data_IF_189088807211
#
_entry.id   IF_189088807211
#
_cell.length_a   1.000
_cell.length_b   1.000
_cell.length_c   1.000
_cell.angle_alpha   90.00
_cell.angle_beta   90.00
_cell.angle_gamma   90.00
#
_symmetry.space_group_name_H-M   'P 1'
#
loop_
_entity.id
_entity.type
_entity.pdbx_description
1 polymer ?
#
# COMPACT_ATOMS: atom_id res chain seq x y z
N UNK A 1 -0.18 -15.32 24.90
CA UNK A 1 0.60 -16.71 25.69
C UNK A 1 1.72 -16.93 24.91
N UNK A 2 1.43 -17.52 23.32
CA UNK A 2 2.60 -18.10 22.58
C UNK A 2 3.64 -17.92 22.14
N UNK A 3 3.81 -16.45 21.79
CA UNK A 3 5.35 -15.39 21.95
C UNK A 3 5.96 -15.74 23.05
N UNK A 4 5.48 -15.47 24.33
CA UNK A 4 6.34 -15.88 25.37
C UNK A 4 7.30 -17.19 25.32
N UNK A 5 6.25 -18.43 25.12
CA UNK A 5 6.60 -19.84 24.93
C UNK A 5 7.83 -19.92 23.97
N UNK A 6 7.61 -19.37 23.04
CA UNK A 6 8.82 -19.54 22.06
C UNK A 6 10.07 -18.39 22.19
N UNK A 7 10.09 -17.97 23.66
CA UNK A 7 11.40 -17.44 23.63
C UNK A 7 11.26 -16.04 22.93
N UNK A 8 10.15 -15.16 22.43
CA UNK A 8 10.13 -13.91 21.79
C UNK A 8 9.44 -12.90 22.97
N UNK A 9 9.59 -11.75 22.96
CA UNK A 9 9.10 -10.64 23.63
C UNK A 9 8.40 -9.66 22.68
N UNK A 10 6.51 -10.21 23.04
CA UNK A 10 6.09 -9.04 22.39
C UNK A 10 6.52 -7.53 22.96
N UNK A 11 6.22 -6.13 22.19
CA UNK A 11 5.96 -4.99 22.19
C UNK A 11 4.80 -4.11 21.54
N UNK A 12 3.93 -3.43 21.60
CA UNK A 12 2.87 -2.69 21.66
C UNK A 12 3.36 -1.41 21.11
N UNK A 13 3.25 -0.38 20.40
CA UNK A 13 2.91 0.77 20.70
C UNK A 13 1.33 1.32 20.22
N UNK A 14 1.19 2.53 21.32
CA UNK A 14 0.34 3.14 20.80
C UNK A 14 0.50 4.80 19.21
N UNK A 15 0.16 4.66 18.39
CA UNK A 15 0.74 5.42 17.26
C UNK A 15 0.53 7.03 18.33
N UNK A 16 1.45 7.94 18.20
CA UNK A 16 1.43 9.41 18.07
C UNK A 16 0.10 9.88 17.97
N UNK A 17 -0.23 10.65 19.27
CA UNK A 17 -1.47 11.57 19.40
C UNK A 17 -2.79 10.25 19.90
N UNK A 18 -2.43 8.92 20.03
CA UNK A 18 -3.61 7.82 20.05
C UNK A 18 -3.62 7.20 21.38
N UNK A 19 -4.71 6.81 22.11
CA UNK A 19 -4.61 6.39 23.23
C UNK A 19 -3.62 6.99 24.57
N UNK A 20 -2.92 6.15 24.75
CA UNK A 20 -1.41 6.90 26.13
C UNK A 20 -0.70 7.59 25.43
N UNK A 21 -0.47 7.16 23.91
CA UNK A 21 0.54 8.32 23.18
C UNK A 21 0.41 9.48 23.28
N UNK A 22 1.50 10.38 23.42
CA UNK A 22 1.42 12.26 23.56
C UNK A 22 1.41 12.45 22.00
N UNK A 23 1.32 13.58 21.53
CA UNK A 23 1.90 14.27 19.99
C UNK A 23 0.71 14.52 19.95
N UNK A 24 0.36 14.98 18.62
CA UNK A 24 -0.90 15.20 17.17
C UNK A 24 -0.95 14.13 16.38
N UNK A 25 -2.23 13.13 16.19
CA UNK A 25 -2.50 12.06 15.27
C UNK A 25 -2.54 12.74 13.98
N UNK A 26 -1.65 12.09 12.83
CA UNK A 26 -1.72 12.34 11.77
C UNK A 26 -1.66 11.29 10.41
N UNK A 27 -2.47 10.48 9.75
CA UNK A 27 -2.24 9.31 9.16
C UNK A 27 -0.95 8.81 8.80
N UNK A 28 -0.45 7.81 9.21
CA UNK A 28 0.99 7.68 8.54
C UNK A 28 2.23 8.70 8.24
N UNK A 29 1.73 10.18 8.84
CA UNK A 29 2.91 10.95 8.88
C UNK A 29 4.29 10.94 9.98
N UNK A 30 3.94 10.50 10.70
CA UNK A 30 4.82 10.16 11.80
C UNK A 30 5.56 8.54 11.88
N UNK A 31 5.10 7.70 11.27
CA UNK A 31 4.89 6.34 11.74
C UNK A 31 6.60 5.84 11.32
N UNK A 32 6.78 5.89 10.27
CA UNK A 32 7.81 5.46 9.70
C UNK A 32 9.01 5.68 10.86
N UNK A 33 8.94 6.76 11.38
CA UNK A 33 10.18 7.78 12.42
C UNK A 33 10.12 7.27 13.80
N UNK A 34 8.65 7.60 13.94
CA UNK A 34 8.51 7.00 15.26
C UNK A 34 8.61 5.13 15.79
N UNK A 35 8.26 4.30 14.50
CA UNK A 35 8.67 3.25 14.52
C UNK A 35 10.04 3.09 14.45
N UNK A 36 10.76 3.36 13.73
CA UNK A 36 12.42 3.65 13.73
C UNK A 36 13.08 3.96 15.07
N UNK A 37 12.28 5.27 15.45
CA UNK A 37 12.81 5.44 17.13
C UNK A 37 12.84 4.56 18.08
N UNK A 38 11.42 3.25 17.81
CA UNK A 38 10.56 2.15 18.75
C UNK A 38 11.77 1.36 18.68
N UNK A 39 12.09 0.73 17.44
CA UNK A 39 12.88 -0.08 17.26
C UNK A 39 15.03 0.13 18.08
N UNK A 40 15.69 1.54 17.51
CA UNK A 40 16.31 1.82 18.62
C UNK A 40 16.37 1.48 19.85
N UNK A 41 15.04 2.13 20.54
CA UNK A 41 14.86 2.34 22.04
C UNK A 41 14.63 0.61 22.55
N UNK A 42 13.90 -0.29 21.21
CA UNK A 42 14.27 -1.49 22.11
C UNK A 42 15.40 -2.47 22.11
N UNK A 43 16.03 -1.95 20.78
CA UNK A 43 18.14 -2.32 20.82
C UNK A 43 18.69 -2.15 22.20
N UNK A 44 18.22 -1.61 22.42
CA UNK A 44 19.00 -0.25 23.47
C UNK A 44 18.65 -1.11 24.91
N UNK A 45 17.46 -1.78 24.92
CA UNK A 45 17.24 -2.51 25.97
C UNK A 45 18.16 -3.87 26.61
N UNK A 46 18.06 -3.85 27.88
CA UNK A 46 19.41 -5.20 28.29
C UNK A 46 19.10 -6.60 28.21
N UNK A 47 17.51 -6.22 27.89
CA UNK A 47 16.85 -7.87 28.05
C UNK A 47 16.18 -8.53 26.07
N UNK A 48 17.06 -6.95 25.12
CA UNK A 48 16.96 -7.12 24.23
C UNK A 48 17.94 -8.16 23.23
N UNK A 49 18.25 -8.25 21.55
CA UNK A 49 19.11 -9.14 21.22
C UNK A 49 19.63 -8.14 20.46
N UNK A 50 18.86 -6.77 19.99
CA UNK A 50 18.85 -5.76 19.11
C UNK A 50 18.48 -6.55 17.54
N UNK A 51 18.09 -7.82 17.99
CA UNK A 51 17.17 -8.39 16.31
C UNK A 51 15.72 -8.64 16.80
N UNK A 52 14.82 -7.33 15.91
CA UNK A 52 13.54 -7.32 15.59
C UNK A 52 12.68 -7.18 15.44
N UNK A 53 11.62 -8.52 15.29
CA UNK A 53 10.76 -8.75 13.90
C UNK A 53 9.97 -7.57 14.56
N UNK A 54 9.02 -7.40 13.22
CA UNK A 54 7.25 -7.13 13.41
C UNK A 54 6.57 -7.93 12.68
N UNK A 55 5.01 -7.54 13.26
CA UNK A 55 3.74 -8.25 12.62
C UNK A 55 3.07 -7.22 13.26
N UNK A 56 1.77 -7.29 12.07
CA UNK A 56 0.46 -6.93 12.10
C UNK A 56 -0.38 -6.27 10.78
N UNK A 57 -1.74 -6.01 10.48
CA UNK A 57 -2.58 -6.27 10.06
C UNK A 57 -2.79 -5.05 9.60
N UNK A 58 -3.12 -4.22 8.23
CA UNK A 58 -3.85 -3.34 8.03
C UNK A 58 -3.13 -2.69 8.27
N UNK A 59 -3.07 -1.03 8.56
CA UNK A 59 -2.58 0.18 9.41
C UNK A 59 -0.76 -1.03 9.98
N UNK A 60 -1.30 -1.76 10.63
CA UNK A 60 0.00 -2.12 11.43
C UNK A 60 0.71 -2.98 10.42
N UNK A 61 0.26 -3.33 9.40
CA UNK A 61 0.66 -3.77 8.17
C UNK A 61 1.87 -3.06 7.66
N UNK A 62 1.33 -1.64 7.60
CA UNK A 62 1.77 -0.66 6.22
C UNK A 62 3.02 -0.12 7.00
N UNK A 63 2.72 0.52 8.46
CA UNK A 63 3.80 0.94 9.35
C UNK A 63 4.82 0.19 9.46
N UNK A 64 5.32 -1.28 8.86
CA UNK A 64 6.02 -2.38 8.78
C UNK A 64 6.93 -1.73 7.42
N UNK A 65 6.58 -1.58 6.73
CA UNK A 65 6.49 -1.63 5.11
C UNK A 65 6.90 0.07 5.27
N UNK A 66 6.66 0.87 5.14
CA UNK A 66 6.66 2.50 5.36
C UNK A 66 7.95 2.58 6.19
N UNK A 67 8.15 2.05 7.14
CA UNK A 67 9.81 1.69 8.21
C UNK A 67 10.53 1.50 7.59
N UNK A 68 10.22 -0.06 6.91
CA UNK A 68 11.51 -0.71 6.53
C UNK A 68 12.38 -0.05 5.43
N UNK A 69 11.72 1.53 4.85
CA UNK A 69 12.51 2.41 3.76
C UNK A 69 13.50 2.91 4.51
N UNK A 70 13.46 3.44 5.77
CA UNK A 70 14.85 4.09 6.83
C UNK A 70 15.85 2.54 6.94
N UNK A 71 16.10 1.73 6.30
CA UNK A 71 16.33 0.60 7.02
C UNK A 71 17.30 0.64 8.19
N UNK A 72 16.86 0.36 9.33
CA UNK A 72 16.93 0.80 10.61
C UNK A 72 17.91 -1.09 10.33
N UNK A 73 18.94 -0.75 11.19
CA UNK A 73 19.75 -1.79 11.37
C UNK A 73 18.90 -3.41 12.42
N UNK A 74 18.36 -2.61 13.36
CA UNK A 74 17.27 -3.25 13.96
C UNK A 74 16.31 -4.37 13.85
N UNK A 75 15.38 -3.56 12.51
CA UNK A 75 14.67 -4.33 11.91
C UNK A 75 14.84 -5.60 11.10
N UNK A 76 14.92 -6.73 11.49
CA UNK A 76 15.43 -8.02 11.32
C UNK A 76 14.47 -8.60 10.24
N UNK A 77 13.16 -8.45 10.44
CA UNK A 77 12.66 -9.40 9.76
C UNK A 77 11.06 -8.93 9.98
N UNK A 78 10.07 -9.13 8.82
CA UNK A 78 8.64 -8.47 9.23
C UNK A 78 7.48 -9.53 8.22
N UNK A 79 6.29 -9.14 8.92
CA UNK A 79 5.24 -10.07 8.73
C UNK A 79 4.54 -8.78 8.56
N UNK A 80 4.07 -7.72 7.30
CA UNK A 80 3.24 -6.89 7.01
C UNK A 80 2.56 -7.85 6.15
N UNK A 81 1.01 -7.96 6.83
CA UNK A 81 -0.31 -8.31 6.41
C UNK A 81 -1.67 -7.15 5.81
N UNK A 82 -1.69 -7.55 4.88
CA UNK A 82 -3.00 -6.71 3.58
C UNK A 82 -2.26 -4.98 4.13
N UNK A 83 -0.89 -4.94 3.53
CA UNK A 83 0.12 -3.72 3.42
C UNK A 83 -0.55 -3.26 3.16
N UNK A 84 -0.71 -3.20 1.43
CA UNK A 84 -0.90 -2.70 0.65
C UNK A 84 -1.07 -0.60 0.51
N UNK A 85 -1.87 -0.48 1.24
CA UNK A 85 -1.98 0.99 1.49
C UNK A 85 -0.64 2.21 1.81
N UNK A 86 0.49 1.36 2.15
CA UNK A 86 1.69 2.12 1.95
C UNK A 86 2.62 2.25 0.44
N UNK A 87 1.71 1.57 -0.48
CA UNK A 87 2.09 1.77 -2.04
C UNK A 87 1.33 2.83 -2.70
N UNK A 88 -0.24 3.09 -2.17
CA UNK A 88 -1.36 3.36 -2.40
C UNK A 88 -2.12 4.46 -1.63
N UNK A 89 -1.04 5.73 -0.76
CA UNK A 89 -1.84 6.64 -0.06
C UNK A 89 -3.20 5.59 1.42
N UNK A 90 -2.87 4.79 1.79
CA UNK A 90 -3.67 4.30 2.84
C UNK A 90 -5.12 3.34 1.71
N UNK A 91 -4.49 3.19 0.81
CA UNK A 91 -5.97 2.53 0.09
C UNK A 91 -6.97 3.35 -0.54
N UNK A 92 -6.53 4.40 -0.41
CA UNK A 92 -7.78 5.77 -0.17
C UNK A 92 -7.94 5.92 -2.17
N UNK A 93 -7.15 5.48 -2.72
CA UNK A 93 -6.98 5.89 -4.42
C UNK A 93 -6.85 5.16 -5.50
N UNK A 94 -7.92 4.23 -5.76
CA UNK A 94 -7.69 3.21 -6.92
C UNK A 94 -7.51 4.43 -8.08
N UNK A 95 -6.93 4.19 -9.11
CA UNK A 95 -6.71 4.45 -10.59
C UNK A 95 -6.90 5.96 -10.50
N UNK A 96 -7.14 6.82 -9.33
CA UNK A 96 -7.14 8.16 -9.40
C UNK A 96 -8.35 8.44 -8.48
N UNK A 97 -9.38 7.53 -8.48
CA UNK A 97 -10.99 7.41 -7.93
C UNK A 97 -10.74 7.19 -6.35
N UNK A 98 -11.32 8.10 -5.22
CA UNK A 98 -11.96 7.37 -4.05
C UNK A 98 -12.36 6.47 -3.73
N UNK A 99 -11.66 5.18 -3.01
CA UNK A 99 -12.43 4.36 -2.62
C UNK A 99 -13.42 4.51 -1.29
N UNK A 100 -14.52 5.32 -1.22
CA UNK A 100 -15.05 5.45 -0.28
C UNK A 100 -15.83 4.94 0.33
N UNK A 101 -16.06 3.57 -0.03
CA UNK A 101 -16.47 2.60 0.75
C UNK A 101 -14.85 1.99 1.99
N UNK A 102 -14.34 2.09 1.66
CA UNK A 102 -13.22 2.00 2.59
C UNK A 102 -12.68 3.21 3.42
N UNK A 103 -12.67 4.12 3.23
CA UNK A 103 -11.87 5.39 3.56
C UNK A 103 -12.91 6.33 4.12
N UNK A 104 -14.55 6.24 4.06
CA UNK A 104 -15.32 6.64 4.97
C UNK A 104 -15.54 6.46 6.28
N UNK A 105 -15.75 5.16 6.15
CA UNK A 105 -15.88 3.85 7.62
C UNK A 105 -14.70 4.24 8.47
N UNK A 106 -13.59 3.99 7.48
CA UNK A 106 -11.86 3.87 8.66
C UNK A 106 -11.93 5.27 9.42
N UNK A 107 -12.42 6.43 8.63
CA UNK A 107 -12.11 7.42 9.14
C UNK A 107 -12.99 7.58 10.27
N UNK A 108 -13.69 7.34 10.10
CA UNK A 108 -15.18 7.41 11.23
C UNK A 108 -14.71 6.43 12.07
N UNK A 109 -13.95 5.53 12.10
CA UNK A 109 -14.32 4.72 13.33
C UNK A 109 -12.53 4.91 13.97
N UNK A 110 -11.99 5.20 13.06
CA UNK A 110 -10.25 5.57 13.63
C UNK A 110 -9.48 6.69 13.24
N UNK A 111 -10.11 7.29 12.79
CA UNK A 111 -9.07 9.26 12.42
C UNK A 111 -9.92 9.86 13.27
N UNK A 112 -10.39 9.94 14.32
CA UNK A 112 -10.27 11.08 15.49
C UNK A 112 -9.04 11.72 15.88
N UNK A 113 -8.93 12.74 16.04
CA UNK A 113 -7.49 13.35 16.30
C UNK A 113 -7.95 13.88 18.14
N UNK A 114 -8.53 13.58 18.77
CA UNK A 114 -9.41 13.43 19.63
C UNK A 114 -9.07 11.84 20.47
N UNK A 115 -8.72 11.75 22.31
CA UNK A 115 -8.92 10.72 22.59
C UNK A 115 -9.48 11.14 24.21
N UNK A 116 -10.95 10.33 24.28
CA UNK A 116 -11.04 9.23 24.28
C UNK A 116 -11.76 9.21 22.81
N UNK A 117 -11.81 8.64 21.74
CA UNK A 117 -12.58 8.61 20.81
C UNK A 117 -14.45 8.95 20.71
N UNK A 118 -14.50 9.64 19.96
CA UNK A 118 -16.33 9.79 20.26
C UNK A 118 -16.58 8.29 19.58
N UNK A 119 -18.02 7.22 20.03
CA UNK A 119 -18.57 6.34 19.81
C UNK A 119 -19.43 6.52 17.95
N UNK A 120 -18.87 5.90 17.76
CA UNK A 120 -19.68 5.77 15.80
C UNK A 120 -20.52 4.53 15.28
N UNK A 121 -20.48 3.82 16.38
CA UNK A 121 -20.95 2.60 15.68
C UNK A 121 -23.07 2.60 15.46
N UNK A 122 -23.64 3.62 15.97
CA UNK A 122 -25.08 4.51 15.62
C UNK A 122 -24.99 5.10 14.79
N UNK A 123 -23.74 5.69 13.83
CA UNK A 123 -23.90 5.86 12.92
C UNK A 123 -24.84 5.18 11.30
N UNK A 124 -25.36 5.31 10.87
CA UNK A 124 -26.57 4.97 9.75
C UNK A 124 -25.60 4.86 8.21
N UNK A 125 -24.47 4.16 8.34
CA UNK A 125 -23.12 4.28 6.64
C UNK A 125 -24.25 4.02 5.18
N UNK A 126 -25.27 3.47 5.27
CA UNK A 126 -26.40 4.01 4.63
C UNK A 126 -26.56 5.31 4.11
N UNK A 127 -26.90 5.94 4.95
CA UNK A 127 -27.48 7.84 4.64
C UNK A 127 -25.87 8.24 4.75
N UNK A 128 -25.03 8.02 5.32
CA UNK A 128 -24.13 8.56 5.65
C UNK A 128 -23.71 8.76 3.73
N UNK A 129 -23.37 7.22 3.53
CA UNK A 129 -22.50 7.43 1.72
C UNK A 129 -23.60 8.45 0.53
N UNK A 130 -24.70 8.69 1.34
CA UNK A 130 -25.54 9.50 0.24
C UNK A 130 -25.63 11.05 -0.09
N UNK A 131 -24.36 11.47 1.72
CA UNK A 131 -23.90 12.95 1.67
C UNK A 131 -23.48 13.36 0.81
N UNK A 132 -23.51 14.36 -0.16
CA UNK A 132 -22.99 15.57 -0.48
C UNK A 132 -22.87 16.75 0.46
N UNK A 133 -21.76 17.59 -0.05
CA UNK A 133 -20.45 17.24 -0.97
C UNK A 133 -19.83 15.77 -0.11
N UNK A 134 -19.75 15.05 -0.82
CA UNK A 134 -18.90 13.98 -0.14
C UNK A 134 -17.67 13.86 0.67
N UNK A 135 -16.90 14.90 0.79
CA UNK A 135 -15.85 15.67 1.42
C UNK A 135 -16.49 15.57 2.92
N UNK A 136 -17.56 16.83 3.09
CA UNK A 136 -18.05 16.52 4.42
C UNK A 136 -18.96 15.18 5.20
N UNK A 137 -18.57 13.96 4.55
CA UNK A 137 -19.47 12.59 4.99
C UNK A 137 -19.12 12.59 6.45
N UNK A 138 -17.89 12.39 6.57
CA UNK A 138 -17.78 11.57 7.89
C UNK A 138 -18.11 12.71 8.65
N UNK A 139 -17.71 13.86 8.44
CA UNK A 139 -18.13 15.25 9.47
C UNK A 139 -19.58 15.02 9.82
N UNK A 140 -20.24 14.92 8.92
CA UNK A 140 -21.69 15.50 8.95
C UNK A 140 -22.87 13.87 9.79
N UNK A 141 -22.04 12.53 9.49
CA UNK A 141 -22.49 11.70 10.42
C UNK A 141 -22.04 11.88 11.72
N UNK A 142 -21.10 12.48 12.15
CA UNK A 142 -20.89 13.21 13.46
C UNK A 142 -19.44 12.89 13.92
N UNK A 143 -18.62 11.98 13.32
CA UNK A 143 -17.41 12.03 13.38
C UNK A 143 -16.67 13.58 14.02
N UNK A 144 -15.56 13.65 14.99
CA UNK A 144 -14.82 14.58 14.90
C UNK A 144 -13.74 14.90 14.01
N UNK A 145 -13.27 15.82 14.16
CA UNK A 145 -12.17 16.13 13.19
C UNK A 145 -10.91 15.02 13.02
N UNK A 146 -11.01 15.08 11.82
CA UNK A 146 -10.05 13.90 11.21
C UNK A 146 -9.38 14.25 9.94
N UNK A 147 -8.32 13.44 9.01
CA UNK A 147 -7.72 13.97 8.24
C UNK A 147 -8.96 13.58 6.64
N UNK A 148 -9.97 12.98 6.84
CA UNK A 148 -10.92 12.22 5.65
C UNK A 148 -11.02 13.73 4.89
N UNK A 149 -11.07 14.70 5.10
CA UNK A 149 -10.99 15.87 4.27
C UNK A 149 -10.03 15.85 3.27
N UNK A 150 -8.76 16.43 4.11
CA UNK A 150 -8.20 16.60 3.37
C UNK A 150 -7.54 15.06 2.64
N UNK A 151 -7.56 13.86 2.94
CA UNK A 151 -7.04 12.63 2.22
C UNK A 151 -7.95 12.30 0.76
N UNK A 152 -9.64 13.08 0.90
CA UNK A 152 -10.41 12.50 -0.50
C UNK A 152 -10.24 14.35 -1.08
N UNK A 153 -9.59 15.36 -0.48
CA UNK A 153 -9.56 16.59 -1.46
C UNK A 153 -8.23 16.81 -2.15
N UNK A 154 -6.83 15.33 -1.75
CA UNK A 154 -5.57 15.85 -2.95
C UNK A 154 -5.68 14.80 -4.14
N UNK A 155 -5.25 15.28 -5.12
CA UNK A 155 -5.15 14.44 -6.26
C UNK A 155 -3.85 13.84 -6.19
N UNK A 156 -4.04 12.24 -6.82
CA UNK A 156 -2.83 11.50 -6.81
C UNK A 156 -1.18 12.06 -7.22
N UNK A 157 -1.01 13.20 -7.62
CA UNK A 157 0.21 14.09 -7.91
C UNK A 157 0.30 14.89 -7.23
N UNK A 158 -0.65 15.45 -6.10
CA UNK A 158 -0.47 16.52 -5.24
C UNK A 158 1.33 16.62 -4.54
N UNK A 159 2.12 17.61 -4.49
CA UNK A 159 2.71 17.24 -3.09
C UNK A 159 2.44 17.02 -1.94
N UNK A 160 1.49 17.42 -1.30
CA UNK A 160 0.78 17.41 0.01
C UNK A 160 1.52 15.44 0.06
N UNK A 161 1.06 14.32 -0.53
CA UNK A 161 1.55 13.64 0.04
C UNK A 161 3.04 13.03 0.27
N UNK A 162 4.02 13.76 -0.45
CA UNK A 162 5.28 13.89 0.14
C UNK A 162 5.46 14.23 1.82
N UNK A 163 4.90 14.41 2.46
CA UNK A 163 4.51 14.11 3.65
C UNK A 163 4.40 13.05 4.66
N UNK A 164 4.04 11.72 3.95
CA UNK A 164 3.54 10.78 4.94
C UNK A 164 4.97 9.45 4.33
N UNK A 165 4.38 8.46 5.00
CA UNK A 165 5.38 7.34 5.33
C UNK A 165 5.64 6.19 3.85
N UNK A 166 5.08 6.35 2.55
CA UNK A 166 4.21 5.69 1.86
C UNK A 166 5.73 5.64 0.90
N UNK A 167 5.98 4.20 0.39
CA UNK A 167 6.83 3.82 -0.39
C UNK A 167 5.88 4.10 -2.13
N UNK A 168 7.30 4.19 -2.81
CA UNK A 168 7.35 4.19 -4.10
C UNK A 168 9.13 4.00 -4.79
N UNK A 169 8.94 3.46 -6.07
CA UNK A 169 10.22 2.73 -6.66
C UNK A 169 11.45 3.39 -6.50
N UNK A 170 11.78 4.80 -5.80
CA UNK A 170 12.81 5.03 -5.44
C UNK A 170 13.49 4.64 -4.16
N UNK A 171 11.99 4.23 -3.49
CA UNK A 171 12.75 3.59 -2.28
C UNK A 171 13.76 2.43 -2.17
N UNK A 172 14.58 2.09 -0.74
CA UNK A 172 15.65 0.67 -0.79
C UNK A 172 15.14 -0.11 0.31
N UNK A 173 15.64 -1.38 0.55
CA UNK A 173 15.11 -2.18 1.59
C UNK A 173 16.81 -3.18 2.04
N UNK A 174 16.34 -3.53 3.28
CA UNK A 174 17.54 -4.20 3.50
C UNK A 174 16.30 -5.37 4.61
N UNK A 175 15.04 -5.40 4.66
CA UNK A 175 14.63 -6.07 5.60
C UNK A 175 13.95 -7.29 4.64
N UNK A 176 13.93 -8.52 5.31
CA UNK A 176 13.27 -9.84 4.51
C UNK A 176 11.48 -9.31 5.62
N UNK A 177 10.68 -10.08 4.23
CA UNK A 177 9.46 -10.08 4.62
C UNK A 177 8.84 -10.95 4.27
N UNK A 178 7.31 -11.19 4.94
CA UNK A 178 6.65 -12.29 4.57
C UNK A 178 5.33 -11.11 4.31
N UNK A 179 4.73 -11.06 3.90
CA UNK A 179 4.07 -10.62 3.17
C UNK A 179 2.51 -10.95 2.74
N UNK A 180 1.29 -11.33 3.34
CA UNK A 180 0.14 -11.53 3.63
C UNK A 180 -0.67 -11.07 3.05
N UNK A 181 -1.54 -11.64 2.44
CA UNK A 181 -2.96 -10.88 1.82
C UNK A 181 -4.05 -12.06 1.42
N UNK A 182 -5.16 -11.62 1.14
CA UNK A 182 -6.24 -12.32 0.46
C UNK A 182 -6.35 -11.78 -0.76
N UNK A 183 -6.76 -12.83 -1.61
CA UNK A 183 -7.87 -12.58 -2.98
C UNK A 183 -9.19 -11.73 -2.72
N UNK A 184 -10.33 -11.45 -1.92
CA UNK A 184 -10.91 -10.79 -1.28
C UNK A 184 -10.72 -9.63 -0.52
N UNK A 185 -9.43 -9.04 -0.17
CA UNK A 185 -8.78 -7.94 -0.01
C UNK A 185 -8.51 -6.48 -1.05
N UNK A 186 -8.85 -5.67 -0.80
CA UNK A 186 -8.70 -4.58 -1.84
C UNK A 186 -7.14 -4.30 -2.16
N UNK A 187 -6.43 -4.42 -1.40
CA UNK A 187 -4.75 -4.63 -1.21
C UNK A 187 -4.25 -5.68 -2.05
N UNK A 188 -4.94 -6.57 -2.73
CA UNK A 188 -3.87 -7.84 -2.88
C UNK A 188 -2.95 -7.61 -3.78
N UNK A 189 -3.24 -6.71 -5.02
CA UNK A 189 -2.74 -6.37 -6.07
C UNK A 189 -1.38 -5.67 -5.64
N UNK A 190 -1.60 -4.55 -4.68
CA UNK A 190 -0.01 -4.28 -3.80
C UNK A 190 0.72 -4.74 -3.01
N UNK A 191 0.15 -5.61 -2.54
CA UNK A 191 0.90 -6.54 -1.79
C UNK A 191 2.08 -7.15 -2.67
N UNK A 192 1.36 -7.77 -3.88
CA UNK A 192 2.41 -8.27 -5.08
C UNK A 192 3.55 -7.05 -5.67
N UNK A 193 2.94 -6.03 -5.75
CA UNK A 193 3.82 -4.72 -6.51
C UNK A 193 4.96 -4.59 -5.17
N UNK A 194 4.62 -4.20 -3.93
CA UNK A 194 5.23 -4.25 -2.86
C UNK A 194 6.50 -5.52 -2.45
N UNK A 195 5.99 -6.60 -2.76
CA UNK A 195 6.80 -7.26 -2.70
C UNK A 195 7.91 -7.63 -3.77
N UNK A 196 7.23 -7.70 -5.05
CA UNK A 196 8.31 -7.61 -6.01
C UNK A 196 8.93 -5.85 -6.14
N UNK A 197 8.47 -5.08 -5.91
CA UNK A 197 9.81 -3.54 -5.15
C UNK A 197 10.73 -3.81 -4.58
N UNK A 198 10.00 -4.68 -3.09
CA UNK A 198 11.68 -4.89 -1.95
C UNK A 198 12.24 -5.97 -2.67
N UNK A 199 12.20 -6.81 -3.20
CA UNK A 199 13.00 -7.50 -4.19
C UNK A 199 13.94 -7.28 -5.53
N UNK A 200 13.43 -5.99 -5.98
CA UNK A 200 13.95 -5.49 -7.15
C UNK A 200 14.84 -3.90 -6.42
N UNK A 201 14.49 -3.86 -4.99
CA UNK A 201 15.20 -2.58 -4.55
C UNK A 201 15.76 -3.13 -3.34
N UNK A 202 16.29 -4.37 -3.05
CA UNK A 202 16.66 -5.03 -2.20
C UNK A 202 18.41 -4.26 -2.28
N UNK A 203 18.51 -3.98 -1.19
CA UNK A 203 20.37 -3.59 -1.09
C UNK A 203 21.42 -4.69 -0.95
N UNK A 204 20.84 -5.58 -0.10
CA UNK A 204 21.72 -7.30 0.23
C UNK A 204 20.93 -8.32 -0.74
N UNK A 205 21.56 -9.04 -0.76
CA UNK A 205 20.82 -10.71 -1.51
C UNK A 205 20.37 -10.74 -0.11
N UNK A 206 20.63 -10.74 1.10
CA UNK A 206 19.26 -11.18 2.03
C UNK A 206 18.15 -10.67 1.76
N UNK A 207 18.20 -9.10 1.77
CA UNK A 207 16.87 -8.15 1.56
C UNK A 207 16.31 -8.70 -0.26
N UNK A 208 17.25 -9.10 -1.04
CA UNK A 208 16.34 -9.72 -2.57
C UNK A 208 15.75 -11.01 -2.28
N UNK A 209 16.79 -11.69 -1.94
CA UNK A 209 16.38 -13.12 -1.92
C UNK A 209 15.28 -13.79 -0.87
N UNK A 210 14.66 -12.69 0.16
CA UNK A 210 13.62 -13.44 1.01
C UNK A 210 12.45 -12.26 1.34
N UNK A 211 12.15 -12.12 0.24
CA UNK A 211 10.99 -11.49 0.06
C UNK A 211 9.77 -12.36 -0.75
N UNK A 212 8.80 -12.99 0.92
CA UNK A 212 7.63 -13.81 0.72
C UNK A 212 6.09 -13.56 0.08
N UNK A 213 5.43 -14.39 -0.40
CA UNK A 213 4.30 -13.51 -0.49
C UNK A 213 3.12 -14.65 -0.03
N UNK A 214 2.41 -14.73 0.63
CA UNK A 214 0.95 -15.65 1.10
C UNK A 214 -0.64 -15.01 0.59
N UNK A 215 -1.01 -15.78 -0.39
CA UNK A 215 -2.41 -14.91 -0.90
C UNK A 215 -3.21 -15.99 -0.49
N UNK A 216 -4.23 -16.03 0.84
CA UNK A 216 -5.35 -16.59 0.72
C UNK A 216 -6.62 -16.22 0.58
N UNK A 217 -7.76 -16.65 1.18
CA UNK A 217 -8.94 -16.64 0.55
C UNK A 217 -10.22 -16.21 1.68
N UNK A 218 -9.93 -15.67 2.66
CA UNK A 218 -10.94 -14.53 3.81
C UNK A 218 -11.02 -13.13 3.28
N UNK A 219 -11.22 -12.55 4.39
CA UNK A 219 -12.00 -11.16 4.45
C UNK A 219 -10.43 -10.55 5.22
N UNK A 220 -10.43 -8.95 4.97
CA UNK A 220 -9.52 -8.27 5.68
C UNK A 220 -9.21 -8.72 6.54
N UNK A 221 -7.93 -8.61 7.29
CA UNK A 221 -7.60 -9.43 8.69
C UNK A 221 -7.89 -10.58 8.93
N UNK A 222 -8.61 -11.47 8.27
CA UNK A 222 -9.31 -12.89 8.59
C UNK A 222 -8.57 -14.01 8.47
N UNK A 223 -7.16 -13.73 8.37
CA UNK A 223 -6.06 -15.09 7.68
C UNK A 223 -6.26 -16.17 8.28
N UNK A 224 -6.76 -16.41 9.70
CA UNK A 224 -6.85 -17.62 10.57
C UNK A 224 -7.87 -17.99 10.47
N UNK A 225 -8.85 -17.53 10.12
CA UNK A 225 -10.47 -18.10 9.83
C UNK A 225 -11.03 -18.62 9.12
N UNK A 226 -10.30 -19.31 8.25
CA UNK A 226 -10.12 -20.31 7.43
C UNK A 226 -10.57 -21.52 8.62
N UNK A 227 -11.28 -22.94 7.70
CA UNK A 227 -11.90 -23.96 7.40
C UNK A 227 -11.55 -24.98 7.37
N UNK A 228 -11.80 -26.37 7.47
CA UNK A 228 -12.29 -27.55 6.57
C UNK A 228 -13.00 -27.41 5.49
N UNK A 229 -14.22 -26.37 5.71
CA UNK A 229 -14.91 -25.79 4.97
C UNK A 229 -15.43 -24.16 4.96
N UNK A 230 -14.34 -23.75 4.37
CA UNK A 230 -14.14 -22.46 3.93
C UNK A 230 -15.83 -21.71 3.04
N UNK A 231 -16.02 -20.84 3.83
CA UNK A 231 -17.05 -19.89 2.84
C UNK A 231 -17.15 -18.48 2.81
N UNK A 232 -16.88 -18.03 1.92
CA UNK A 232 -16.70 -16.14 2.18
C UNK A 232 -18.33 -15.78 1.44
N UNK A 233 -19.39 -14.61 1.41
CA UNK A 233 -20.20 -14.37 1.26
C UNK A 233 -20.95 -15.33 0.25
N UNK A 234 -21.16 -15.61 -0.80
CA UNK A 234 -21.71 -16.78 -1.14
C UNK A 234 -21.07 -18.31 -1.63
N UNK A 235 -19.72 -17.97 -1.81
CA UNK A 235 -18.61 -18.91 -2.40
C UNK A 235 -18.06 -19.88 -1.41
N UNK A 236 -18.50 -21.28 -1.76
CA UNK A 236 -17.75 -22.07 -1.14
C UNK A 236 -16.32 -22.62 -1.92
N UNK A 237 -15.56 -22.53 -0.67
CA UNK A 237 -13.78 -22.52 -0.94
C UNK A 237 -13.50 -23.67 -0.28
N UNK A 238 -14.22 -24.75 0.09
CA UNK A 238 -13.58 -26.26 0.50
C UNK A 238 -12.32 -25.87 1.39
N UNK A 239 -12.00 -26.73 1.74
CA UNK A 239 -10.48 -27.08 2.81
C UNK A 239 -9.64 -25.62 2.30
N UNK A 240 -9.35 -24.84 2.99
CA UNK A 240 -8.92 -23.14 2.76
C UNK A 240 -7.76 -22.76 3.90
N UNK A 241 -7.36 -23.93 4.94
CA UNK A 241 -6.62 -23.65 6.57
C UNK A 241 -5.43 -23.76 5.97
N UNK A 242 -4.66 -22.87 6.88
CA UNK A 242 -3.09 -22.76 6.55
C UNK A 242 -2.33 -22.40 7.41
N UNK A 243 -1.33 -23.23 8.11
CA UNK A 243 -0.94 -22.92 9.36
C UNK A 243 -0.08 -21.64 9.16
N UNK A 244 -0.53 -20.48 9.32
CA UNK A 244 -0.45 -19.24 9.59
C UNK A 244 1.05 -19.15 10.85
N UNK A 245 0.32 -19.34 12.25
CA UNK A 245 1.03 -19.69 12.96
C UNK A 245 2.31 -20.46 13.22
N UNK A 246 2.71 -21.75 12.62
CA UNK A 246 4.22 -22.32 12.60
C UNK A 246 4.67 -21.85 11.59
N UNK A 247 4.04 -21.42 10.44
CA UNK A 247 5.04 -20.19 9.96
C UNK A 247 5.70 -19.24 9.99
N UNK A 248 4.80 -18.22 10.33
CA UNK A 248 5.19 -16.85 11.87
C UNK A 248 6.29 -17.29 12.54
N UNK A 249 5.88 -18.00 13.53
CA UNK A 249 7.26 -19.08 14.49
C UNK A 249 8.14 -18.90 13.95
N UNK A 250 8.45 -20.09 12.84
CA UNK A 250 9.52 -20.48 11.93
C UNK A 250 10.28 -19.05 11.01
N UNK A 251 9.77 -18.30 10.41
CA UNK A 251 10.10 -16.85 9.89
C UNK A 251 11.15 -16.59 11.43
N UNK A 252 10.37 -15.76 12.34
CA UNK A 252 11.49 -15.37 13.35
C UNK A 252 12.31 -16.18 14.05
N UNK A 253 11.99 -17.39 14.32
CA UNK A 253 12.96 -18.53 14.22
C UNK A 253 14.05 -18.36 13.78
N UNK A 254 14.12 -18.21 12.40
CA UNK A 254 15.34 -18.07 11.39
C UNK A 254 16.12 -16.59 11.42
N UNK A 255 15.24 -15.74 11.49
CA UNK A 255 15.22 -13.86 11.32
C UNK A 255 16.02 -13.48 12.75
N UNK A 256 15.56 -13.62 13.81
CA UNK A 256 15.41 -13.18 14.89
C UNK A 256 16.63 -14.12 15.86
N UNK A 257 16.24 -15.50 15.63
CA UNK A 257 17.78 -16.40 16.44
C UNK A 257 18.63 -17.15 15.58
N UNK A 258 18.47 -16.87 14.14
CA UNK A 258 19.54 -17.26 13.48
C UNK A 258 19.03 -19.63 13.17
N UNK A 259 18.36 -19.91 13.44
CA UNK A 259 17.66 -21.26 13.83
C UNK A 259 17.89 -21.80 11.61
N UNK A 260 18.72 -22.64 11.74
CA UNK A 260 18.51 -23.23 10.33
C UNK A 260 16.92 -24.08 10.74
N UNK A 261 15.82 -24.04 10.13
CA UNK A 261 14.38 -24.45 9.73
C UNK A 261 14.44 -24.50 8.87
N UNK A 262 14.88 -24.06 7.42
CA UNK A 262 14.71 -24.87 5.96
C UNK A 262 13.80 -23.54 5.59
N UNK A 263 13.70 -22.14 6.43
CA UNK A 263 13.00 -21.22 6.07
C UNK A 263 13.91 -20.96 4.10
N UNK A 264 14.60 -21.34 4.27
CA UNK A 264 15.55 -20.88 2.71
C UNK A 264 14.84 -22.09 1.80
N UNK A 265 14.14 -23.13 1.63
CA UNK A 265 13.11 -23.61 1.17
C UNK A 265 12.06 -23.32 0.87
N UNK A 266 11.07 -22.66 1.45
CA UNK A 266 9.94 -22.43 1.27
C UNK A 266 9.36 -21.64 0.16
N UNK A 267 8.70 -22.11 -0.74
CA UNK A 267 8.22 -21.54 -2.19
C UNK A 267 8.24 -19.69 -1.81
N UNK A 268 8.35 -19.07 -2.76
CA UNK A 268 8.26 -17.58 -2.45
C UNK A 268 7.04 -16.96 -2.37
N UNK A 269 6.17 -18.05 -3.41
CA UNK A 269 4.95 -17.93 -3.17
C UNK A 269 3.95 -19.00 -3.01
N UNK A 270 2.90 -18.21 -2.04
CA UNK A 270 1.68 -19.80 -1.98
C UNK A 270 0.40 -18.88 -1.73
N UNK A 271 0.26 -19.58 -2.88
CA UNK A 271 -1.74 -19.01 -3.17
C UNK A 271 -3.04 -19.83 -2.80
N UNK A 272 -3.35 -19.65 -2.96
CA UNK A 272 -4.90 -19.90 -2.34
C UNK A 272 -6.14 -20.03 -3.88
N UNK A 273 -5.92 -20.97 -5.03
CA UNK A 273 -6.43 -21.18 -6.12
C UNK A 273 -7.66 -21.44 -5.78
N UNK A 274 -9.00 -20.30 -6.35
CA UNK A 274 -9.76 -20.63 -6.20
C UNK A 274 -10.86 -20.99 -7.25
N UNK A 275 -11.38 -21.80 -7.18
CA UNK A 275 -12.18 -22.47 -7.94
C UNK A 275 -11.74 -24.19 -8.71
N UNK A 276 -10.50 -23.98 -8.40
CA UNK A 276 -9.57 -25.58 -7.86
C UNK A 276 -9.50 -26.05 -6.24
N UNK A 277 -9.67 -24.73 -5.26
CA UNK A 277 -10.09 -25.04 -4.23
C UNK A 277 -9.39 -25.38 -3.35
N UNK A 278 -7.90 -25.37 -4.16
CA UNK A 278 -6.20 -25.63 -3.42
C UNK A 278 -5.39 -24.93 -3.17
N UNK A 279 -4.36 -25.28 -2.17
CA UNK A 279 -3.04 -24.38 -2.41
C UNK A 279 -2.09 -24.62 -2.91
N UNK A 280 -1.66 -23.97 -3.83
CA UNK A 280 -0.63 -23.65 -5.16
C UNK A 280 0.35 -23.17 -4.16
N UNK A 281 1.49 -23.41 -4.58
CA UNK A 281 3.09 -23.20 -4.35
C UNK A 281 3.27 -22.66 -5.67
N UNK A 282 4.60 -21.27 -5.74
CA UNK A 282 5.57 -20.83 -6.87
C UNK A 282 6.94 -20.27 -6.31
N UNK A 283 7.50 -20.38 -6.58
CA UNK A 283 8.56 -19.75 -6.51
C UNK A 283 8.90 -17.95 -7.35
N UNK A 284 8.62 -17.59 -8.09
CA UNK A 284 8.45 -16.76 -9.08
C UNK A 284 7.42 -15.38 -8.36
N UNK A 285 8.04 -14.29 -7.93
CA UNK A 285 6.95 -13.36 -7.73
C UNK A 285 6.64 -12.45 -9.15
N UNK A 286 7.64 -12.86 -9.45
CA UNK A 286 6.67 -11.96 -11.04
C UNK A 286 5.87 -12.50 -11.76
N UNK A 287 5.16 -11.34 -11.78
CA UNK A 287 3.53 -11.92 -12.63
C UNK A 287 3.06 -13.16 -13.21
N UNK A 288 1.85 -13.37 -12.84
CA UNK A 288 1.21 -14.93 -13.38
C UNK A 288 1.51 -14.63 -14.83
N UNK A 289 2.61 -15.36 -15.48
CA UNK A 289 2.92 -15.61 -17.15
C UNK A 289 1.22 -15.97 -16.93
N UNK A 290 0.52 -14.59 -18.00
CA UNK A 290 -0.69 -14.83 -18.84
C UNK A 290 0.01 -15.50 -20.18
N UNK A 291 0.03 -16.99 -20.24
CA UNK A 291 -0.65 -17.20 -21.75
C UNK A 291 -1.67 -16.76 -21.68
N UNK A 292 -2.42 -15.26 -22.33
CA UNK A 292 -3.17 -15.26 -22.99
C UNK A 292 -3.60 -16.33 -23.44
N UNK A 293 -4.79 -16.99 -23.38
CA UNK A 293 -4.99 -17.96 -24.02
C UNK A 293 -6.51 -16.69 -24.49
N UNK A 294 -6.01 -16.35 -26.00
CA UNK A 294 -7.17 -16.02 -27.21
C UNK A 294 -7.50 -17.05 -27.04
N UNK A 295 -9.20 -17.19 -26.79
CA UNK A 295 -9.84 -18.21 -26.51
C UNK A 295 -10.35 -17.57 -28.34
N UNK A 296 -9.74 -18.84 -29.33
CA UNK A 296 -9.48 -19.25 -31.00
C UNK A 296 -10.99 -19.53 -30.89
N UNK A 297 -12.05 -18.60 -31.41
CA UNK A 297 -13.30 -19.07 -31.52
C UNK A 297 -13.37 -20.30 -32.42
N UNK A 298 -13.93 -21.33 -31.61
CA UNK A 298 -14.48 -22.22 -31.87
C UNK A 298 -15.57 -21.61 -32.98
N UNK A 299 -14.93 -22.41 -34.15
CA UNK A 299 -16.21 -22.89 -35.26
C UNK A 299 -17.54 -23.01 -35.09
N UNK A 300 -18.63 -22.37 -34.50
CA UNK A 300 -19.97 -22.97 -34.48
C UNK A 300 -20.31 -21.59 -35.50
N UNK A 301 -20.61 -22.85 -36.94
CA UNK A 301 -22.15 -22.18 -37.67
C UNK A 301 -23.50 -22.49 -36.69
N UNK A 302 -23.72 -21.06 -36.95
CA UNK A 302 -25.19 -21.60 -36.42
C UNK A 302 -25.26 -19.43 -36.48
N UNK A 303 -25.97 -19.40 -38.12
CA UNK A 303 -26.18 -18.22 -38.63
C UNK A 303 -27.49 -17.26 -37.83
N UNK A 304 -27.26 -15.97 -37.44
CA UNK A 304 -27.94 -14.94 -37.40
C UNK A 304 -27.35 -13.51 -36.90
N UNK A 305 -27.96 -12.87 -38.23
CA UNK A 305 -27.42 -11.58 -38.91
C UNK A 305 -28.00 -10.99 -37.75
N UNK A 306 -26.67 -10.42 -37.10
CA UNK A 306 -27.06 -8.45 -36.78
C UNK A 306 -26.10 -7.72 -37.36
N UNK A 307 -26.25 -7.03 -38.01
CA UNK A 307 -25.44 -5.99 -38.66
C UNK A 307 -25.10 -4.83 -37.86
N UNK A 308 -23.74 -4.90 -37.57
CA UNK A 308 -23.21 -3.45 -36.89
C UNK A 308 -22.65 -2.52 -38.27
N UNK A 309 -23.81 -1.46 -38.03
CA UNK A 309 -23.40 0.09 -38.84
C UNK A 309 -22.25 0.21 -37.74
N UNK A 310 -21.19 0.60 -38.66
CA UNK A 310 -19.96 1.56 -38.21
C UNK A 310 -19.79 2.64 -39.40
N UNK A 311 -19.99 3.65 -39.64
CA UNK A 311 -19.85 4.58 -40.03
C UNK A 311 -18.14 4.93 -40.15
N UNK A 312 -17.61 4.81 -41.64
CA UNK A 312 -16.17 5.35 -41.51
C UNK A 312 -16.04 6.74 -41.38
N UNK A 313 -15.20 7.45 -40.48
CA UNK A 313 -14.92 8.47 -40.10
C UNK A 313 -14.03 8.58 -41.12
N UNK A 314 -14.21 9.64 -42.34
CA UNK A 314 -13.31 10.22 -43.12
C UNK A 314 -12.27 10.91 -42.72
N UNK A 315 -10.34 10.97 -43.03
CA UNK A 315 -9.84 11.29 -42.93
C UNK A 315 -9.55 12.51 -43.99
N UNK A 316 -9.91 13.59 -43.77
CA UNK A 316 -9.91 15.27 -44.51
C UNK A 316 -8.43 15.50 -43.85
N UNK A 317 -7.38 15.46 -45.04
CA UNK A 317 -6.29 16.46 -45.49
C UNK A 317 -6.93 17.83 -45.32
N UNK A 318 -5.92 19.05 -44.73
CA UNK A 318 -5.94 19.85 -44.72
C UNK A 318 -4.84 20.45 -45.31
N UNK A 319 -4.70 20.56 -46.51
CA UNK A 319 -3.81 21.03 -47.45
C UNK A 319 -3.25 22.37 -47.18
N UNK A 320 -2.02 22.45 -46.81
CA UNK A 320 -1.73 24.39 -47.16
C UNK A 320 -1.53 24.53 -49.17
N UNK A 321 -1.49 25.96 -49.72
CA UNK A 321 -0.71 25.97 -50.84
C UNK A 321 -0.22 27.09 -50.60
N UNK A 322 1.30 26.92 -50.83
CA UNK A 322 2.02 28.43 -51.20
C UNK A 322 1.50 29.28 -52.50
N UNK A 323 1.81 30.42 -52.09
CA UNK A 323 1.69 31.43 -53.63
C UNK A 323 2.56 32.47 -53.14
N UNK A 324 3.22 33.01 -53.86
CA UNK A 324 4.34 33.95 -54.19
C UNK A 324 4.11 35.13 -54.41
N UNK A 325 4.53 36.51 -53.58
CA UNK A 325 5.80 37.87 -54.39
C UNK A 325 6.23 38.55 -53.13
N UNK A 326 7.31 38.56 -53.46
CA UNK A 326 8.09 40.05 -53.39
C UNK A 326 8.52 40.89 -52.02
N UNK A 327 9.51 41.49 -51.70
CA UNK A 327 9.66 42.87 -51.97
C UNK A 327 10.29 43.48 -50.72
N UNK A 328 11.07 43.81 -50.38
CA UNK A 328 11.69 45.11 -49.88
C UNK A 328 11.95 45.45 -48.29
N UNK A 329 12.72 45.50 -47.62
CA UNK A 329 14.38 45.84 -47.56
C UNK A 329 14.55 46.38 -45.82
N UNK A 330 15.94 46.21 -45.91
CA UNK A 330 16.87 47.09 -44.72
C UNK A 330 16.18 47.62 -43.87
N UNK A 331 17.28 47.74 -42.48
CA UNK A 331 18.59 47.21 -41.82
C UNK A 331 18.73 48.19 -40.17
N UNK A 332 19.56 47.96 -40.23
CA UNK A 332 20.35 48.20 -39.10
C UNK A 332 19.53 47.82 -37.62
N UNK A 333 20.35 48.11 -36.42
CA UNK A 333 21.60 47.79 -36.41
C UNK A 333 22.12 48.00 -34.84
N UNK A 334 23.19 47.17 -34.26
CA UNK A 334 23.83 47.20 -33.02
C UNK A 334 23.39 47.61 -31.44
N UNK A 335 23.74 46.70 -30.29
CA UNK A 335 24.75 46.85 -29.72
C UNK A 335 24.75 47.54 -28.70
N UNK A 336 25.72 47.32 -27.42
CA UNK A 336 25.09 46.86 -26.16
C UNK A 336 25.22 47.44 -24.91
N UNK A 337 25.33 47.14 -23.47
CA UNK A 337 25.95 47.10 -22.39
C UNK A 337 25.23 48.22 -21.52
N UNK A 338 25.12 48.25 -20.23
CA UNK A 338 25.53 47.71 -18.56
C UNK A 338 24.82 47.74 -17.82
N UNK A 339 25.66 47.62 -16.50
CA UNK A 339 24.54 47.30 -15.42
C UNK A 339 24.65 47.69 -14.04
N UNK A 340 23.54 47.38 -12.79
CA UNK A 340 24.20 47.60 -11.16
C UNK A 340 23.03 48.63 -10.59
N UNK A 341 22.37 47.83 -9.41
CA UNK A 341 22.83 48.44 -8.18
C UNK A 341 21.46 47.46 -6.95
N UNK A 342 21.65 46.93 -6.36
CA UNK A 342 21.98 46.98 -4.65
C UNK A 342 21.07 47.86 -3.87
N UNK A 343 20.62 46.82 -3.01
CA UNK A 343 20.03 47.50 -1.94
C UNK A 343 19.36 46.60 -0.68
N UNK A 344 19.71 46.81 0.06
CA UNK A 344 20.42 46.03 1.57
C UNK A 344 18.75 46.72 2.48
N UNK A 345 18.11 46.22 3.28
CA UNK A 345 17.72 46.70 4.62
C UNK A 345 17.37 45.78 5.92
N UNK A 346 17.91 45.44 6.58
CA UNK A 346 17.70 44.29 7.60
C UNK A 346 16.32 44.54 8.81
N UNK A 347 16.11 43.29 9.38
CA UNK A 347 15.58 42.92 10.44
C UNK A 347 14.97 43.85 11.37
N UNK A 348 13.87 44.02 12.37
CA UNK A 348 14.15 43.18 13.08
C UNK A 348 13.08 41.86 13.90
N UNK A 349 13.93 40.88 14.31
CA UNK A 349 12.84 40.00 15.31
C UNK A 349 12.37 40.70 16.65
N UNK A 350 11.07 39.94 17.22
CA UNK A 350 11.17 40.09 18.63
C UNK A 350 10.19 38.99 18.34
#
# INVERSE_FOLDING_TARGET
MHVRRSGLRGRVQDVRGKFDSEGRFMVSANDTNDGSDMLDWIAAQAWSTGKIGTYGCSYLGEDQIELSKLRNPHHTAMIPQAAGGAYRFADLLEGGAVGLSEAAPWFLKWGSKIEPAPETSKVDLAQMFLTLPFVDMVKKAGAPHTDFEDFVSHAPDDPWWDRFGYVDKRHRFNTPALQVCSWYDSVVHETFLLAKLMRENGESELARDNQFVVIEHTTHCAFDSATERTVVGKGELGDAQFNYYKLYLRWYDRWLKGIENGMASVPKVQIYVMGANKWRSENDIATPTSRTHRAGGGDRKTGSRIRRHFGRADSRRCSARAGSSRGHAQSHGNHPRRPCREGRSDIPLS
#
